data_IF_017739259416
#
_entry.id   IF_017739259416
#
_cell.length_a   1.000
_cell.length_b   1.000
_cell.length_c   1.000
_cell.angle_alpha   90.00
_cell.angle_beta   90.00
_cell.angle_gamma   90.00
#
_symmetry.space_group_name_H-M   'P 1'
#
loop_
_entity.id
_entity.type
_entity.pdbx_description
1 polymer ?
#
# COMPACT_ATOMS: atom_id res chain seq x y z
N UNK A 1 -60.36 -19.54 28.52
CA UNK A 1 -59.43 -20.15 27.10
C UNK A 1 -58.19 -20.05 27.81
N UNK A 2 -57.46 -21.38 28.57
CA UNK A 2 -57.23 -22.28 27.94
C UNK A 2 -55.81 -22.36 26.94
N UNK A 3 -54.60 -22.61 27.46
CA UNK A 3 -53.66 -23.47 26.98
C UNK A 3 -52.39 -23.93 27.94
N UNK A 4 -52.80 -25.32 28.55
CA UNK A 4 -51.59 -26.27 29.25
C UNK A 4 -50.26 -26.07 27.86
N UNK A 5 -48.91 -26.14 28.60
CA UNK A 5 -48.08 -27.40 28.26
C UNK A 5 -46.73 -26.95 28.39
N UNK A 6 -45.82 -26.88 29.43
CA UNK A 6 -45.50 -28.58 29.97
C UNK A 6 -43.91 -28.56 29.28
N UNK A 7 -42.83 -28.49 30.60
CA UNK A 7 -41.93 -29.87 29.87
C UNK A 7 -40.71 -29.15 29.21
N UNK A 8 -39.43 -28.79 29.39
CA UNK A 8 -38.23 -29.25 30.49
C UNK A 8 -37.18 -30.12 29.82
N UNK A 9 -36.14 -29.22 29.40
CA UNK A 9 -34.82 -30.36 29.40
C UNK A 9 -33.98 -29.85 30.02
N UNK A 10 -33.62 -30.68 30.90
CA UNK A 10 -32.02 -30.61 31.70
C UNK A 10 -31.13 -31.13 30.52
N UNK A 11 -29.91 -30.33 30.19
CA UNK A 11 -28.69 -31.38 29.55
C UNK A 11 -27.45 -30.73 29.73
N UNK A 12 -26.63 -30.90 30.99
CA UNK A 12 -24.88 -30.32 30.90
C UNK A 12 -24.13 -30.81 29.82
N UNK A 13 -23.20 -29.62 29.19
CA UNK A 13 -22.12 -30.27 28.50
C UNK A 13 -21.37 -29.30 29.17
N UNK A 14 -20.06 -29.24 30.21
CA UNK A 14 -19.12 -29.64 29.98
C UNK A 14 -17.63 -28.63 29.22
N UNK A 15 -17.14 -28.49 30.26
CA UNK A 15 -16.08 -27.76 30.24
C UNK A 15 -15.29 -28.21 29.53
N UNK A 16 -14.53 -27.64 28.24
CA UNK A 16 -13.57 -28.17 27.28
C UNK A 16 -12.78 -26.61 26.84
N UNK A 17 -11.81 -26.77 27.84
CA UNK A 17 -11.03 -25.22 27.26
C UNK A 17 -10.38 -25.69 26.02
N UNK A 18 -10.07 -25.43 24.46
CA UNK A 18 -9.51 -25.39 23.21
C UNK A 18 -9.69 -24.52 23.00
N UNK A 19 -8.98 -22.93 23.10
CA UNK A 19 -8.07 -22.30 22.40
C UNK A 19 -7.66 -22.29 21.13
N UNK A 20 -8.92 -22.31 19.87
CA UNK A 20 -8.45 -22.09 18.98
C UNK A 20 -7.27 -20.71 18.51
N UNK A 21 -6.32 -21.11 18.77
CA UNK A 21 -5.39 -20.08 18.76
C UNK A 21 -5.80 -19.66 16.98
N UNK A 22 -6.25 -18.69 16.17
CA UNK A 22 -6.10 -18.01 15.17
C UNK A 22 -4.93 -17.62 14.91
N UNK A 23 -3.88 -18.32 14.13
CA UNK A 23 -2.73 -17.86 13.98
C UNK A 23 -2.77 -17.00 12.74
N UNK A 24 -2.45 -15.85 12.49
CA UNK A 24 -1.87 -15.41 11.51
C UNK A 24 -0.36 -15.66 11.21
N UNK A 25 -0.39 -16.32 9.74
CA UNK A 25 0.61 -16.92 9.42
C UNK A 25 1.44 -15.99 8.59
N UNK A 26 1.73 -15.27 8.88
CA UNK A 26 2.49 -14.37 8.47
C UNK A 26 3.78 -14.29 8.27
N UNK A 27 3.82 -15.51 7.01
CA UNK A 27 4.87 -16.11 5.99
C UNK A 27 5.42 -14.06 6.12
N UNK A 28 6.57 -14.15 6.90
CA UNK A 28 7.97 -12.99 6.93
C UNK A 28 8.19 -13.61 5.63
N UNK A 29 8.44 -12.93 4.18
CA UNK A 29 9.26 -12.45 3.14
C UNK A 29 10.50 -11.53 3.54
N UNK A 30 11.45 -11.97 4.13
CA UNK A 30 12.43 -11.89 4.69
C UNK A 30 13.08 -10.20 3.81
N UNK A 31 12.47 -9.39 3.82
CA UNK A 31 12.85 -7.80 3.08
C UNK A 31 14.68 -8.24 3.09
N UNK A 32 15.05 -8.15 2.22
CA UNK A 32 16.74 -8.11 2.65
C UNK A 32 17.11 -6.60 2.89
N UNK A 33 17.67 -6.43 3.71
CA UNK A 33 18.00 -4.96 4.27
C UNK A 33 19.33 -5.12 3.76
N UNK A 34 19.44 -4.48 2.34
CA UNK A 34 20.64 -3.87 1.54
C UNK A 34 20.57 -2.14 1.98
N UNK A 35 21.75 -2.28 3.73
CA UNK A 35 22.17 -0.91 3.96
C UNK A 35 23.26 -0.44 2.32
N UNK A 36 22.60 -0.65 0.94
CA UNK A 36 23.15 0.16 0.35
C UNK A 36 23.21 1.80 0.30
N UNK A 37 24.17 2.32 0.31
CA UNK A 37 24.40 3.98 0.51
C UNK A 37 23.82 3.85 -0.84
N UNK A 38 22.63 4.36 -0.83
CA UNK A 38 21.78 4.75 -2.09
C UNK A 38 22.26 6.24 -2.57
N UNK A 39 23.76 5.68 -3.67
CA UNK A 39 24.12 6.46 -4.90
C UNK A 39 22.81 7.28 -5.51
N UNK A 40 22.79 8.63 -5.69
CA UNK A 40 22.01 8.90 -6.34
C UNK A 40 21.75 8.57 -8.30
N UNK A 41 21.30 7.62 -8.32
CA UNK A 41 21.60 7.11 -9.84
C UNK A 41 20.83 8.53 -10.86
N UNK A 42 21.18 8.68 -11.90
CA UNK A 42 20.78 9.55 -12.53
C UNK A 42 19.82 9.02 -13.43
N UNK A 43 18.43 9.32 -13.35
CA UNK A 43 17.31 8.97 -13.76
C UNK A 43 17.23 8.29 -14.68
N UNK A 44 16.65 7.19 -15.14
CA UNK A 44 16.53 6.11 -16.40
C UNK A 44 15.60 7.30 -17.72
N UNK A 45 16.23 7.32 -19.00
CA UNK A 45 15.87 8.03 -19.89
C UNK A 45 14.08 7.47 -20.41
N UNK A 46 14.13 6.38 -20.03
CA UNK A 46 12.64 5.51 -20.53
C UNK A 46 12.45 4.55 -18.99
N UNK A 47 11.00 4.11 -18.41
CA UNK A 47 10.62 3.35 -17.84
C UNK A 47 9.56 2.12 -18.48
N UNK A 48 10.07 1.27 -18.38
CA UNK A 48 8.98 0.34 -18.92
C UNK A 48 7.58 0.04 -18.12
N UNK A 49 6.36 -0.67 -19.20
CA UNK A 49 5.29 -0.21 -19.09
C UNK A 49 4.81 -1.02 -17.75
N UNK A 50 5.34 -1.80 -17.73
CA UNK A 50 4.90 -2.81 -16.44
C UNK A 50 5.69 -2.16 -15.07
N UNK A 51 6.54 -1.15 -15.06
CA UNK A 51 6.97 -0.88 -13.88
C UNK A 51 6.35 0.09 -13.68
N UNK A 52 5.87 1.46 -14.19
CA UNK A 52 4.62 2.53 -14.31
C UNK A 52 3.25 1.65 -13.72
N UNK A 53 2.62 0.79 -14.57
CA UNK A 53 1.14 0.33 -14.18
C UNK A 53 1.43 -0.33 -12.82
N UNK A 54 3.03 -0.96 -11.97
CA UNK A 54 3.35 -1.34 -10.94
C UNK A 54 2.57 -0.07 -10.12
N UNK A 55 3.92 0.60 -10.09
CA UNK A 55 4.33 2.21 -9.43
C UNK A 55 2.65 2.35 -9.20
N UNK A 56 1.84 2.80 -10.25
CA UNK A 56 0.22 3.38 -10.06
C UNK A 56 -0.68 2.57 -9.29
N UNK A 57 -0.45 1.24 -9.18
CA UNK A 57 -1.19 0.14 -8.36
C UNK A 57 -0.58 0.33 -7.21
N UNK A 58 0.77 0.74 -6.71
CA UNK A 58 0.99 0.74 -5.52
C UNK A 58 0.56 2.22 -4.81
N UNK A 59 0.63 3.51 -5.75
CA UNK A 59 -0.05 4.29 -5.34
C UNK A 59 -1.32 4.37 -5.22
N UNK A 60 -2.29 3.70 -6.00
CA UNK A 60 -3.73 3.80 -5.95
C UNK A 60 -3.88 3.11 -4.46
N UNK A 61 -3.38 1.73 -4.22
CA UNK A 61 -3.56 1.28 -2.65
C UNK A 61 -3.27 1.81 -2.01
N UNK A 62 -2.72 2.70 -2.12
CA UNK A 62 -1.70 4.12 -0.42
C UNK A 62 -3.09 5.34 -0.42
N UNK A 63 -4.00 5.21 -1.87
CA UNK A 63 -5.32 5.81 -1.68
C UNK A 63 -4.82 7.50 -2.55
N UNK A 64 -4.31 7.33 -3.78
CA UNK A 64 -4.28 8.77 -4.75
C UNK A 64 -5.20 8.14 -5.47
N UNK A 65 -6.41 8.66 -5.82
CA UNK A 65 -6.35 9.56 -6.63
C UNK A 65 -6.75 9.52 -8.14
N UNK A 66 -5.31 10.58 -8.22
CA UNK A 66 -4.78 10.26 -9.54
C UNK A 66 -4.02 9.83 -10.42
N UNK A 67 -3.74 8.17 -9.44
CA UNK A 67 -3.43 7.17 -9.72
C UNK A 67 -4.05 6.00 -9.58
N UNK A 68 -5.37 6.21 -9.47
CA UNK A 68 -6.36 5.49 -9.40
C UNK A 68 -7.29 5.76 -10.25
N UNK A 69 -6.96 6.76 -11.45
CA UNK A 69 -7.69 7.66 -12.24
C UNK A 69 -6.96 7.63 -13.47
N UNK A 70 -5.39 7.04 -13.37
CA UNK A 70 -4.57 7.18 -14.36
C UNK A 70 -4.51 5.93 -15.27
N UNK A 71 -4.52 6.11 -16.54
CA UNK A 71 -4.61 4.94 -17.77
C UNK A 71 -3.16 3.88 -17.11
N UNK A 72 -3.43 2.80 -17.29
CA UNK A 72 -2.20 1.86 -17.38
C UNK A 72 -1.48 1.84 -19.06
N UNK A 73 -0.08 2.10 -18.74
CA UNK A 73 0.14 1.58 -20.28
C UNK A 73 0.33 0.27 -20.77
N UNK A 74 -0.37 0.26 -21.78
CA UNK A 74 -0.30 -1.23 -22.68
C UNK A 74 0.58 -0.72 -24.01
N UNK A 75 1.56 -1.55 -23.93
CA UNK A 75 2.68 -1.29 -25.77
C UNK A 75 3.57 -2.37 -25.08
N UNK A 76 4.59 -2.24 -25.87
CA UNK A 76 5.77 -2.38 -25.96
C UNK A 76 6.95 -1.66 -25.84
N UNK A 77 6.67 -0.22 -26.15
CA UNK A 77 7.77 0.81 -25.90
C UNK A 77 7.77 1.28 -24.71
N UNK A 78 8.89 1.60 -24.08
CA UNK A 78 9.39 2.03 -23.16
C UNK A 78 8.87 3.74 -23.31
N UNK A 79 8.45 4.10 -21.82
CA UNK A 79 7.64 5.25 -21.78
C UNK A 79 8.67 6.38 -21.43
N UNK A 80 8.73 7.49 -21.72
CA UNK A 80 9.56 8.88 -21.13
C UNK A 80 9.34 8.84 -19.72
N UNK A 81 10.34 8.58 -19.18
CA UNK A 81 10.91 8.84 -17.50
C UNK A 81 9.68 10.17 -16.87
N UNK A 82 9.55 10.95 -18.37
CA UNK A 82 8.75 11.76 -17.70
C UNK A 82 6.90 11.87 -16.75
N UNK A 83 6.66 10.77 -17.76
CA UNK A 83 5.41 9.83 -17.25
C UNK A 83 5.59 9.24 -16.26
N UNK A 84 6.68 8.64 -15.57
CA UNK A 84 7.17 8.52 -13.95
C UNK A 84 7.11 9.51 -13.20
N UNK A 85 8.06 10.47 -13.56
CA UNK A 85 7.80 11.72 -12.62
C UNK A 85 6.31 12.88 -12.10
N UNK A 86 5.67 12.80 -13.27
CA UNK A 86 4.41 13.22 -13.27
C UNK A 86 3.67 12.50 -12.32
N UNK A 87 3.29 11.44 -12.18
CA UNK A 87 2.92 9.87 -11.73
C UNK A 87 3.15 10.73 -10.06
N UNK A 88 4.65 10.60 -9.95
CA UNK A 88 4.86 10.82 -8.65
C UNK A 88 5.01 12.24 -8.43
N UNK A 89 5.01 13.08 -9.00
CA UNK A 89 5.02 14.60 -7.97
C UNK A 89 3.30 14.38 -7.94
N UNK A 90 2.02 14.12 -8.62
CA UNK A 90 0.82 14.25 -8.61
C UNK A 90 0.07 12.98 -7.19
N UNK A 91 0.92 12.23 -7.00
CA UNK A 91 0.61 11.51 -5.92
C UNK A 91 1.10 11.93 -4.39
N UNK A 92 2.89 13.02 -4.62
CA UNK A 92 2.54 13.05 -3.50
C UNK A 92 2.40 15.15 -3.52
N UNK A 93 1.94 15.35 -4.54
CA UNK A 93 1.01 16.42 -4.02
C UNK A 93 -0.36 16.39 -3.71
N UNK A 94 -1.17 15.01 -3.91
CA UNK A 94 -2.17 14.34 -2.93
C UNK A 94 -1.90 13.95 -1.77
N UNK A 95 -1.37 13.37 -1.34
CA UNK A 95 -0.72 12.94 -0.05
C UNK A 95 -0.37 14.03 0.96
N UNK A 96 0.59 14.93 0.69
CA UNK A 96 0.38 16.36 1.34
C UNK A 96 -0.92 16.73 1.63
N UNK A 97 -1.66 16.95 0.77
CA UNK A 97 -2.89 17.51 0.98
C UNK A 97 -4.05 16.60 1.71
N UNK A 98 -4.24 15.51 1.59
CA UNK A 98 -5.01 14.50 2.10
C UNK A 98 -3.85 14.48 4.04
N UNK A 99 -3.20 14.38 4.07
CA UNK A 99 -1.95 14.59 5.45
C UNK A 99 -2.02 15.84 5.71
N UNK A 100 -2.71 16.94 5.55
CA UNK A 100 -2.04 17.96 6.15
C UNK A 100 -2.38 18.07 7.23
N UNK A 101 -3.88 17.73 8.04
CA UNK A 101 -4.44 17.95 9.15
C UNK A 101 -3.21 17.05 10.33
N UNK A 102 -2.11 15.90 10.12
CA UNK A 102 -1.51 15.62 10.97
C UNK A 102 -0.75 15.77 11.71
N UNK A 103 -0.03 16.03 12.77
CA UNK A 103 0.87 16.86 13.27
C UNK A 103 2.42 16.49 13.06
N UNK A 104 3.18 16.84 13.01
CA UNK A 104 4.70 17.38 12.34
C UNK A 104 5.24 16.29 12.63
N UNK A 105 4.99 15.41 13.85
CA UNK A 105 5.71 14.24 14.19
C UNK A 105 5.39 13.04 13.53
N UNK A 106 4.39 13.38 12.95
CA UNK A 106 3.62 11.82 11.99
C UNK A 106 3.95 11.50 10.86
N UNK A 107 4.37 13.23 10.43
CA UNK A 107 5.39 13.49 8.67
C UNK A 107 6.44 13.45 8.66
N UNK A 108 6.69 13.16 7.24
CA UNK A 108 7.98 13.21 6.51
C UNK A 108 7.81 13.63 5.21
N UNK A 109 8.51 14.95 5.24
CA UNK A 109 8.16 15.73 3.76
C UNK A 109 7.23 15.77 3.59
N UNK A 110 6.17 16.46 4.58
CA UNK A 110 4.77 17.13 4.52
C UNK A 110 3.52 16.04 4.40
N UNK A 111 4.11 14.17 4.38
CA UNK A 111 2.91 13.65 4.45
C UNK A 111 3.16 12.16 5.68
N UNK A 112 2.44 11.77 5.74
CA UNK A 112 2.32 10.55 6.34
C UNK A 112 3.88 9.63 6.15
N UNK A 113 3.70 8.89 7.28
CA UNK A 113 5.01 7.66 6.95
C UNK A 113 4.55 6.66 5.94
N UNK A 114 3.15 5.95 5.93
CA UNK A 114 3.03 4.94 5.11
C UNK A 114 2.61 5.97 3.59
N UNK A 115 2.55 6.91 3.11
CA UNK A 115 2.60 7.68 2.03
C UNK A 115 3.75 7.89 1.74
N UNK A 116 4.63 8.80 2.36
CA UNK A 116 5.83 8.69 2.19
C UNK A 116 6.62 6.94 1.79
N UNK A 117 6.45 6.27 2.19
CA UNK A 117 6.81 4.83 1.92
C UNK A 117 6.04 4.37 0.79
N UNK A 118 4.89 4.46 0.16
CA UNK A 118 4.45 4.19 -0.99
C UNK A 118 4.61 4.68 -2.30
N UNK A 119 5.01 5.87 -1.66
CA UNK A 119 5.80 7.03 -3.47
C UNK A 119 7.29 6.37 -3.75
N UNK A 120 8.35 6.35 -2.28
CA UNK A 120 9.40 5.82 -2.50
C UNK A 120 9.54 3.91 -3.18
N UNK A 121 8.48 3.43 -2.89
CA UNK A 121 8.50 1.59 -3.32
C UNK A 121 8.17 2.12 -4.54
N UNK A 122 6.94 3.09 -5.26
CA UNK A 122 6.73 3.23 -6.57
C UNK A 122 7.62 3.91 -7.25
N UNK A 123 8.73 4.95 -6.84
CA UNK A 123 9.58 5.43 -7.33
C UNK A 123 10.92 4.23 -7.42
N UNK A 124 11.16 3.46 -6.74
CA UNK A 124 12.11 2.08 -6.35
C UNK A 124 12.10 1.51 -8.14
N UNK A 125 10.64 1.34 -7.94
CA UNK A 125 9.85 -0.35 -9.18
C UNK A 125 10.00 0.46 -10.60
N UNK A 126 9.61 2.14 -10.61
CA UNK A 126 10.31 2.70 -11.45
C UNK A 126 11.95 3.04 -11.78
N UNK A 127 12.73 2.59 -10.89
CA UNK A 127 14.15 3.13 -11.04
C UNK A 127 14.71 4.76 -10.80
N UNK A 128 13.62 5.05 -10.73
CA UNK A 128 13.76 6.79 -10.50
C UNK A 128 14.08 7.42 -9.05
N UNK A 129 15.21 8.19 -9.01
CA UNK A 129 15.68 8.49 -7.69
C UNK A 129 15.18 10.21 -7.63
N UNK A 130 14.73 10.56 -8.39
CA UNK A 130 15.09 12.13 -8.69
C UNK A 130 13.48 12.45 -9.18
N UNK A 131 12.51 13.05 -8.39
CA UNK A 131 11.17 13.28 -8.84
C UNK A 131 10.23 14.20 -8.17
#
# INVERSE_FOLDING_TARGET
MKLTVRTGIAAVVAAGALAVAVAPASAAVAGDVATGTHAVVPNPKSIKPAAYNQARSILAKAGSQTAAKSHPIHGKDDVPVGYGTSLLAAARDEFRNTDKKLPAKQKKSGMSIPHYNAIHSAAKVMGIDRW
#
